data_IF_116524650692
#
_entry.id   IF_116524650692
#
_cell.length_a   1.000
_cell.length_b   1.000
_cell.length_c   1.000
_cell.angle_alpha   90.00
_cell.angle_beta   90.00
_cell.angle_gamma   90.00
#
_symmetry.space_group_name_H-M   'P 1'
#
loop_
_entity.id
_entity.type
_entity.pdbx_description
1 polymer ?
#
# COMPACT_ATOMS: atom_id res chain seq x y z
N UNK A 1 -22.89 73.19 -66.54
CA UNK A 1 -21.75 72.68 -67.09
C UNK A 1 -20.51 72.69 -65.90
N UNK A 2 -20.51 71.46 -65.56
CA UNK A 2 -19.43 70.71 -65.20
C UNK A 2 -17.84 71.34 -65.35
N UNK A 3 -17.92 72.59 -64.57
CA UNK A 3 -16.19 73.62 -64.85
C UNK A 3 -15.06 72.66 -64.25
N UNK A 4 -13.95 71.51 -64.91
CA UNK A 4 -12.97 71.25 -64.56
C UNK A 4 -12.54 71.89 -63.97
N UNK A 5 -12.64 72.75 -62.49
CA UNK A 5 -12.07 73.84 -61.56
C UNK A 5 -10.76 73.13 -60.95
N UNK A 6 -9.98 74.16 -60.80
CA UNK A 6 -8.69 73.57 -59.77
C UNK A 6 -9.25 73.42 -58.32
N UNK A 7 -10.47 74.07 -58.25
CA UNK A 7 -10.84 73.41 -56.47
C UNK A 7 -11.43 72.07 -56.63
N UNK A 8 -11.48 71.84 -58.05
CA UNK A 8 -12.06 70.41 -57.66
C UNK A 8 -10.84 69.39 -56.60
N UNK A 9 -9.69 69.82 -57.98
CA UNK A 9 -8.61 69.11 -57.16
C UNK A 9 -8.21 69.56 -55.92
N UNK A 10 -7.84 70.55 -55.37
CA UNK A 10 -7.97 70.74 -54.50
C UNK A 10 -8.61 70.64 -53.29
N UNK A 11 -10.08 70.65 -53.53
CA UNK A 11 -11.28 69.53 -52.53
C UNK A 11 -10.90 67.93 -52.61
N UNK A 12 -10.30 67.30 -53.78
CA UNK A 12 -9.99 65.80 -53.89
C UNK A 12 -8.44 65.74 -52.83
N UNK A 13 -7.88 66.47 -53.20
CA UNK A 13 -6.41 66.80 -51.83
C UNK A 13 -6.58 67.08 -50.43
N UNK A 14 -7.62 67.83 -50.38
CA UNK A 14 -8.69 68.08 -48.62
C UNK A 14 -9.00 66.55 -48.08
N UNK A 15 -9.62 66.01 -49.16
CA UNK A 15 -10.58 64.57 -48.70
C UNK A 15 -9.38 63.51 -48.70
N UNK A 16 -8.63 63.73 -49.68
CA UNK A 16 -6.90 62.62 -49.21
C UNK A 16 -6.22 62.32 -48.16
N UNK A 17 -5.94 64.11 -47.53
CA UNK A 17 -5.41 64.26 -46.50
C UNK A 17 -6.17 63.65 -45.06
N UNK A 18 -7.80 63.99 -45.19
CA UNK A 18 -8.28 63.45 -44.21
C UNK A 18 -8.78 62.15 -43.85
N UNK A 19 -8.57 61.34 -45.04
CA UNK A 19 -8.26 59.92 -44.77
C UNK A 19 -7.37 59.47 -44.63
N UNK A 20 -6.49 60.00 -44.97
CA UNK A 20 -4.60 59.91 -44.41
C UNK A 20 -4.61 60.05 -43.09
N UNK A 21 -4.85 61.16 -42.60
CA UNK A 21 -5.26 61.36 -40.51
C UNK A 21 -6.33 60.69 -39.97
N UNK A 22 -7.61 60.47 -40.50
CA UNK A 22 -8.66 59.38 -40.19
C UNK A 22 -7.86 57.77 -40.14
N UNK A 23 -7.08 57.33 -41.32
CA UNK A 23 -6.63 56.03 -41.04
C UNK A 23 -5.35 56.08 -40.12
N UNK A 24 -4.70 56.78 -39.91
CA UNK A 24 -3.93 57.33 -39.11
C UNK A 24 -4.18 57.33 -37.36
N UNK A 25 -4.77 57.75 -37.26
CA UNK A 25 -5.45 58.20 -36.13
C UNK A 25 -6.79 57.87 -35.19
N UNK A 26 -7.42 56.90 -36.35
CA UNK A 26 -8.48 56.52 -35.57
C UNK A 26 -8.68 54.91 -36.32
N UNK A 27 -8.34 54.42 -37.38
CA UNK A 27 -8.34 53.27 -38.05
C UNK A 27 -7.61 52.43 -37.07
N UNK A 28 -6.55 52.53 -37.53
CA UNK A 28 -5.17 51.72 -36.37
C UNK A 28 -5.18 51.76 -35.50
N UNK A 29 -5.51 52.20 -34.50
CA UNK A 29 -5.22 52.49 -32.65
C UNK A 29 -6.73 51.58 -32.32
N UNK A 30 -8.05 51.72 -32.97
CA UNK A 30 -9.37 51.18 -32.72
C UNK A 30 -9.18 49.62 -33.04
N UNK A 31 -8.56 49.67 -34.56
CA UNK A 31 -8.12 48.02 -35.18
C UNK A 31 -7.20 47.58 -33.86
N UNK A 32 -6.23 47.76 -33.71
CA UNK A 32 -5.45 47.43 -32.91
C UNK A 32 -5.78 47.27 -31.45
N UNK A 33 -6.73 48.04 -30.68
CA UNK A 33 -7.62 47.98 -29.42
C UNK A 33 -8.63 46.91 -29.63
N UNK A 34 -9.50 46.17 -30.58
CA UNK A 34 -10.03 45.43 -30.86
C UNK A 34 -9.37 43.78 -30.97
N UNK A 35 -8.16 44.22 -31.80
CA UNK A 35 -7.12 42.98 -32.01
C UNK A 35 -6.57 42.66 -30.37
N UNK A 36 -5.99 43.72 -29.60
CA UNK A 36 -5.72 43.21 -27.70
C UNK A 36 -6.70 42.79 -27.58
N UNK A 37 -8.16 42.69 -27.21
CA UNK A 37 -9.05 42.60 -26.59
C UNK A 37 -9.77 41.21 -27.18
N UNK A 38 -9.22 40.65 -28.48
CA UNK A 38 -9.63 39.39 -28.49
C UNK A 38 -8.62 38.58 -28.31
N UNK A 39 -6.97 38.81 -28.58
CA UNK A 39 -5.92 37.97 -28.16
C UNK A 39 -5.88 38.21 -26.79
N UNK A 40 -6.42 39.01 -25.67
CA UNK A 40 -6.31 38.89 -24.58
C UNK A 40 -7.65 37.83 -23.90
N UNK A 41 -8.90 37.40 -24.44
CA UNK A 41 -9.72 36.17 -24.13
C UNK A 41 -9.17 35.01 -24.81
N UNK A 42 -8.51 34.97 -26.00
CA UNK A 42 -8.20 33.96 -26.04
C UNK A 42 -7.35 33.39 -25.17
N UNK A 43 -6.04 34.12 -25.05
CA UNK A 43 -5.57 33.75 -23.93
C UNK A 43 -5.81 33.68 -22.65
N UNK A 44 -7.06 33.88 -22.26
CA UNK A 44 -7.47 33.71 -20.99
C UNK A 44 -8.28 32.38 -21.39
N UNK A 45 -8.90 32.29 -22.44
CA UNK A 45 -9.45 30.53 -22.38
C UNK A 45 -8.44 29.45 -22.58
N UNK A 46 -7.46 29.84 -22.58
CA UNK A 46 -6.24 29.46 -23.29
C UNK A 46 -5.92 28.73 -21.69
N UNK A 47 -4.94 29.54 -20.67
CA UNK A 47 -4.59 30.10 -19.72
C UNK A 47 -5.89 28.81 -18.26
N UNK A 48 -7.26 28.91 -18.89
CA UNK A 48 -8.04 28.81 -18.07
C UNK A 48 -8.20 27.01 -18.78
N UNK A 49 -8.22 26.38 -19.52
CA UNK A 49 -7.97 25.42 -20.26
C UNK A 49 -6.38 25.08 -19.66
N UNK A 50 -5.33 25.30 -19.77
CA UNK A 50 -3.96 25.04 -19.22
C UNK A 50 -4.05 24.72 -17.50
N UNK A 51 -4.76 25.68 -17.28
CA UNK A 51 -5.19 25.53 -15.20
C UNK A 51 -5.91 23.89 -15.26
N UNK A 52 -6.93 23.83 -16.17
CA UNK A 52 -8.21 23.07 -15.72
C UNK A 52 -7.48 21.60 -16.20
N UNK A 53 -6.46 21.46 -17.18
CA UNK A 53 -5.57 20.20 -17.37
C UNK A 53 -4.30 19.49 -15.99
N UNK A 54 -3.95 20.74 -15.76
CA UNK A 54 -3.51 21.02 -14.77
C UNK A 54 -3.40 20.55 -13.75
N UNK A 55 -5.13 20.98 -13.11
CA UNK A 55 -5.58 20.50 -11.65
C UNK A 55 -6.22 18.96 -11.70
N UNK A 56 -6.45 18.36 -13.45
CA UNK A 56 -6.83 17.18 -13.50
C UNK A 56 -5.75 16.37 -13.21
N UNK A 57 -4.22 16.72 -13.74
CA UNK A 57 -3.16 16.10 -13.80
C UNK A 57 -2.64 16.02 -12.52
N UNK A 58 -2.46 16.75 -11.58
CA UNK A 58 -2.81 17.01 -10.32
C UNK A 58 -3.46 16.32 -9.44
N UNK A 59 -4.70 15.81 -9.68
CA UNK A 59 -5.62 14.98 -8.81
C UNK A 59 -5.34 13.67 -9.10
N UNK A 60 -4.99 13.54 -10.73
CA UNK A 60 -4.55 12.00 -11.17
C UNK A 60 -3.46 11.73 -10.47
N UNK A 61 -2.33 12.47 -10.18
CA UNK A 61 -1.30 11.91 -9.90
C UNK A 61 -1.06 12.32 -8.08
N UNK A 62 -2.06 12.53 -7.51
CA UNK A 62 -2.61 12.57 -6.23
C UNK A 62 -2.94 10.88 -5.70
N UNK A 63 -4.37 10.72 -6.62
CA UNK A 63 -4.58 9.22 -6.56
C UNK A 63 -3.64 8.56 -6.68
N UNK A 64 -3.09 8.38 -7.85
CA UNK A 64 -1.88 7.75 -8.21
C UNK A 64 -0.96 7.60 -7.49
N UNK A 65 -0.12 8.25 -6.30
CA UNK A 65 1.02 8.18 -5.76
C UNK A 65 -0.13 7.56 -4.59
N UNK A 66 -1.09 7.75 -3.80
CA UNK A 66 -2.13 7.38 -2.90
C UNK A 66 -1.86 5.83 -3.02
N UNK A 67 -2.19 5.45 -4.25
CA UNK A 67 -2.75 3.90 -4.80
C UNK A 67 -1.08 3.08 -4.26
N UNK A 68 -0.15 3.85 -5.04
CA UNK A 68 1.36 3.32 -5.15
C UNK A 68 1.79 3.46 -3.24
N UNK A 69 1.64 4.35 -2.57
CA UNK A 69 1.99 3.98 -1.07
C UNK A 69 0.92 2.87 -0.42
N UNK A 70 -0.41 2.78 -0.92
CA UNK A 70 -1.14 1.76 0.08
C UNK A 70 -0.80 0.51 -0.59
N UNK A 71 -0.06 0.23 -1.77
CA UNK A 71 -0.13 -1.20 -2.72
C UNK A 71 1.42 -1.89 -1.84
N UNK A 72 2.49 -1.45 -1.09
CA UNK A 72 3.29 -1.47 -0.30
C UNK A 72 2.92 -2.30 1.23
N UNK A 73 1.83 -1.54 1.48
CA UNK A 73 1.31 -1.28 3.07
C UNK A 73 0.49 -2.61 3.25
N UNK A 74 -0.35 -2.94 1.52
CA UNK A 74 -1.08 -4.26 1.91
C UNK A 74 0.12 -5.78 1.91
N UNK A 75 0.73 -5.24 0.72
CA UNK A 75 1.31 -6.34 0.63
C UNK A 75 2.37 -7.33 1.91
N UNK A 76 3.25 -5.76 2.32
CA UNK A 76 3.75 -6.19 3.54
C UNK A 76 3.23 -6.43 5.12
N UNK A 77 1.99 -6.03 5.11
CA UNK A 77 1.07 -6.45 6.06
C UNK A 77 0.15 -8.03 6.05
N UNK A 78 0.20 -8.23 4.85
CA UNK A 78 -0.31 -10.08 3.97
C UNK A 78 1.53 -10.55 4.18
N UNK A 79 2.51 -10.23 3.76
CA UNK A 79 3.56 -10.79 4.15
C UNK A 79 4.05 -11.30 5.97
N UNK A 80 3.65 -9.95 6.43
CA UNK A 80 3.89 -10.24 7.93
C UNK A 80 2.66 -11.27 8.70
N UNK A 81 1.66 -11.30 7.84
CA UNK A 81 0.39 -12.33 8.65
C UNK A 81 0.70 -13.37 8.02
N UNK A 82 1.58 -13.57 7.02
CA UNK A 82 2.04 -15.09 6.34
C UNK A 82 2.73 -15.42 7.19
N UNK A 83 3.78 -14.92 7.49
CA UNK A 83 5.47 -14.95 8.11
C UNK A 83 4.76 -15.40 10.01
N UNK A 84 3.88 -14.75 10.54
CA UNK A 84 3.42 -14.64 11.65
C UNK A 84 2.77 -16.43 12.08
N UNK A 85 2.09 -16.39 10.79
CA UNK A 85 1.02 -17.88 10.97
C UNK A 85 1.76 -19.19 10.49
N UNK A 86 2.52 -18.81 9.81
CA UNK A 86 4.04 -19.93 9.49
C UNK A 86 5.00 -20.10 10.85
N UNK A 87 5.12 -18.83 11.63
CA UNK A 87 6.37 -18.72 12.72
C UNK A 87 5.13 -19.42 13.82
N UNK A 88 3.74 -19.25 13.59
CA UNK A 88 3.00 -19.74 14.93
C UNK A 88 2.94 -21.47 14.73
N UNK A 89 2.63 -21.69 13.20
CA UNK A 89 2.72 -23.02 13.08
C UNK A 89 3.62 -24.27 13.84
N UNK A 90 5.09 -23.40 13.25
CA UNK A 90 6.22 -24.28 13.79
C UNK A 90 6.44 -24.05 15.15
N UNK A 91 6.23 -23.26 15.89
CA UNK A 91 6.02 -23.37 17.38
C UNK A 91 5.20 -24.05 17.91
N UNK A 92 4.10 -24.40 17.66
CA UNK A 92 3.23 -25.45 17.98
C UNK A 92 3.81 -26.86 17.75
N UNK A 93 4.44 -26.90 16.48
CA UNK A 93 5.02 -28.24 16.19
C UNK A 93 6.02 -28.65 16.83
N UNK A 94 7.07 -27.91 16.75
CA UNK A 94 8.03 -27.71 17.83
C UNK A 94 7.62 -28.41 19.34
N UNK A 95 6.66 -27.59 20.27
CA UNK A 95 5.61 -27.82 21.50
C UNK A 95 5.51 -29.57 21.23
N UNK A 96 4.83 -30.04 20.05
CA UNK A 96 3.78 -31.08 20.45
C UNK A 96 4.87 -31.97 19.77
N UNK A 97 6.42 -31.97 19.16
CA UNK A 97 7.66 -32.87 19.14
C UNK A 97 8.20 -32.69 20.54
N UNK A 98 8.47 -31.69 21.09
CA UNK A 98 8.80 -32.04 22.31
C UNK A 98 7.23 -32.55 23.63
N UNK A 99 6.53 -31.89 23.36
CA UNK A 99 5.45 -33.16 24.16
C UNK A 99 5.58 -34.47 24.19
N UNK A 100 5.83 -34.93 23.23
CA UNK A 100 5.99 -36.39 22.22
C UNK A 100 7.30 -37.25 22.49
N UNK A 101 8.57 -36.69 22.71
CA UNK A 101 9.51 -36.84 23.34
C UNK A 101 9.71 -37.47 24.65
N UNK A 102 8.88 -36.16 25.65
CA UNK A 102 8.61 -36.40 27.18
C UNK A 102 8.13 -37.12 27.40
N UNK A 103 6.85 -37.70 26.71
CA UNK A 103 5.67 -38.33 27.04
C UNK A 103 6.27 -40.07 26.62
N UNK A 104 7.58 -40.42 25.67
CA UNK A 104 7.81 -41.52 25.65
C UNK A 104 9.17 -41.88 26.72
N UNK A 105 9.52 -40.87 26.77
CA UNK A 105 10.62 -40.95 28.39
C UNK A 105 10.07 -40.91 29.47
N UNK A 106 8.66 -40.51 29.35
CA UNK A 106 7.89 -40.66 31.12
C UNK A 106 7.74 -42.32 30.42
N UNK A 107 6.78 -42.61 29.22
CA UNK A 107 6.17 -44.11 29.30
C UNK A 107 7.58 -45.35 29.33
N UNK A 108 8.53 -44.74 29.09
CA UNK A 108 9.70 -45.59 29.33
C UNK A 108 10.17 -46.26 31.08
N UNK A 109 10.57 -44.32 30.99
CA UNK A 109 10.65 -44.71 32.92
C UNK A 109 9.33 -45.39 33.91
N UNK A 110 8.13 -45.35 33.77
CA UNK A 110 7.08 -46.05 34.04
C UNK A 110 7.17 -47.39 33.81
N UNK A 111 7.53 -47.60 32.98
CA UNK A 111 8.10 -49.32 32.51
C UNK A 111 8.96 -49.58 33.46
N UNK A 112 10.07 -48.98 33.42
CA UNK A 112 11.26 -49.54 34.27
C UNK A 112 10.76 -49.45 35.69
N UNK A 113 10.40 -48.99 36.44
CA UNK A 113 9.70 -48.17 37.60
C UNK A 113 8.84 -49.24 37.80
N UNK A 114 7.81 -49.80 36.86
CA UNK A 114 6.79 -50.86 37.46
C UNK A 114 7.71 -52.55 37.34
N UNK A 115 8.72 -52.69 36.43
CA UNK A 115 9.19 -53.79 36.18
C UNK A 115 10.29 -53.68 37.49
N UNK A 116 10.73 -52.45 38.42
CA UNK A 116 11.28 -52.73 39.30
C UNK A 116 10.75 -52.94 40.91
N UNK A 117 9.48 -52.95 40.57
CA UNK A 117 8.34 -52.87 41.60
C UNK A 117 8.16 -54.23 41.75
N UNK A 118 7.55 -54.33 40.41
CA UNK A 118 7.30 -56.12 40.23
C UNK A 118 8.42 -57.18 40.84
N UNK A 119 9.77 -56.54 40.77
CA UNK A 119 10.80 -57.28 40.70
C UNK A 119 11.66 -57.61 42.77
N UNK A 120 11.35 -56.09 42.65
CA UNK A 120 11.21 -55.89 44.63
C UNK A 120 10.36 -56.75 45.04
N UNK A 121 9.17 -57.27 44.56
CA UNK A 121 7.47 -57.59 45.04
C UNK A 121 7.92 -59.19 45.34
N UNK A 122 8.30 -59.71 44.34
CA UNK A 122 8.95 -61.13 43.99
C UNK A 122 9.84 -61.26 45.13
N UNK A 123 10.66 -60.76 45.38
CA UNK A 123 11.74 -60.70 46.28
C UNK A 123 11.73 -60.82 47.43
N UNK A 124 10.55 -59.92 47.81
CA UNK A 124 9.97 -59.94 49.21
C UNK A 124 9.09 -61.30 49.07
N UNK A 125 7.97 -61.41 48.37
CA UNK A 125 7.46 -62.63 48.76
C UNK A 125 8.30 -63.88 48.86
N UNK A 126 9.64 -64.03 47.73
CA UNK A 126 10.03 -65.51 47.99
C UNK A 126 11.06 -64.97 49.75
N UNK A 127 11.10 -64.08 50.18
CA UNK A 127 11.71 -63.88 51.52
C UNK A 127 10.76 -64.13 52.63
N UNK A 128 9.65 -63.60 52.21
CA UNK A 128 8.33 -64.17 53.12
C UNK A 128 8.39 -65.35 52.82
N UNK A 129 7.78 -66.38 52.11
CA UNK A 129 7.73 -67.70 51.68
C UNK A 129 8.97 -68.37 52.72
N UNK A 130 10.11 -67.78 52.46
CA UNK A 130 11.35 -68.74 53.36
C UNK A 130 11.24 -68.54 54.78
N UNK A 131 10.59 -67.23 55.47
CA UNK A 131 10.33 -67.21 56.18
C UNK A 131 9.34 -68.02 57.43
N UNK A 132 7.88 -68.31 56.10
CA UNK A 132 6.98 -68.76 57.03
C UNK A 132 7.78 -70.18 56.57
N UNK A 133 8.35 -70.83 55.97
CA UNK A 133 9.12 -72.45 55.64
C UNK A 133 10.21 -72.51 56.71
N UNK A 134 10.35 -71.51 57.27
CA UNK A 134 11.36 -71.81 58.43
C UNK A 134 10.70 -71.86 59.79
N UNK A 135 9.36 -70.63 59.96
CA UNK A 135 8.76 -70.70 61.26
C UNK A 135 7.90 -72.20 61.01
N UNK A 136 7.49 -72.81 60.03
CA UNK A 136 6.84 -73.81 59.98
C UNK A 136 7.63 -75.11 60.44
N UNK A 137 8.75 -75.49 59.91
CA UNK A 137 9.96 -76.24 59.94
C UNK A 137 10.38 -75.95 61.77
N UNK A 138 10.48 -74.59 62.12
CA UNK A 138 10.99 -74.67 63.64
C UNK A 138 9.85 -75.16 64.73
N UNK A 139 8.71 -75.53 64.20
CA UNK A 139 7.48 -76.14 64.95
C UNK A 139 7.13 -77.24 64.93
N UNK A 140 7.99 -78.15 63.88
CA UNK A 140 7.50 -79.54 63.40
C UNK A 140 8.64 -80.19 63.94
N UNK A 141 9.84 -79.54 65.22
CA UNK A 141 10.67 -80.25 66.08
C UNK A 141 10.73 -79.89 67.23
#
# INVERSE_FOLDING_TARGET
MLDFNYTLLIQFLNILILLVLLRTFLFKPVLNALTRRRLFIQSLAQDIEDEKKHATELERRYEEGAKERKRPIMEQREATVRDAHTASVKVVEVARSELTKELEVLKERVRSESAAALQSLAGEADRLSREITNKVLKRGA
#
